data_IF_847205353118
#
_entry.id   IF_847205353118
#
_cell.length_a   1.000
_cell.length_b   1.000
_cell.length_c   1.000
_cell.angle_alpha   90.00
_cell.angle_beta   90.00
_cell.angle_gamma   90.00
#
_symmetry.space_group_name_H-M   'P 1'
#
loop_
_entity.id
_entity.type
_entity.pdbx_description
1 polymer ?
#
# COMPACT_ATOMS: atom_id res chain seq x y z
N UNK A 1 -8.65 1.34 3.33
CA UNK A 1 -8.17 2.35 3.47
C UNK A 1 -7.43 2.28 5.04
N UNK A 2 -6.22 2.65 4.75
CA UNK A 2 -5.45 2.40 6.14
C UNK A 2 -4.16 3.43 5.99
N UNK A 3 -3.92 3.73 7.26
CA UNK A 3 -2.54 4.61 7.39
C UNK A 3 -1.92 3.86 8.68
N UNK A 4 -0.32 4.34 7.84
CA UNK A 4 1.01 4.17 8.98
C UNK A 4 1.66 5.40 9.27
N UNK A 5 1.53 5.51 10.42
CA UNK A 5 2.25 7.00 11.19
C UNK A 5 3.14 6.70 12.15
N UNK A 6 4.23 6.86 11.86
CA UNK A 6 5.52 6.14 12.52
C UNK A 6 5.66 4.50 13.37
N UNK A 7 5.15 4.57 14.46
CA UNK A 7 5.11 3.68 15.00
C UNK A 7 3.44 3.22 15.26
N UNK A 8 2.27 3.68 14.62
CA UNK A 8 0.79 3.70 14.82
C UNK A 8 0.46 3.12 13.20
N UNK A 9 -0.25 2.29 13.41
CA UNK A 9 -0.94 1.68 12.34
C UNK A 9 -2.86 1.90 12.71
N UNK A 10 -3.57 2.42 11.41
CA UNK A 10 -4.91 2.41 11.83
C UNK A 10 -5.54 1.80 10.85
N UNK A 11 -6.51 1.57 10.93
CA UNK A 11 -7.82 0.99 9.81
C UNK A 11 -8.61 2.65 9.24
N UNK A 12 -8.78 2.87 8.59
CA UNK A 12 -9.47 4.34 8.00
C UNK A 12 -10.67 4.10 7.59
N UNK A 13 -11.08 3.09 6.56
CA UNK A 13 -12.10 2.66 6.04
C UNK A 13 -12.38 1.46 5.45
N UNK A 14 -13.41 0.93 5.32
CA UNK A 14 -13.39 -0.80 4.71
C UNK A 14 -14.23 -0.52 3.45
N UNK A 15 -13.97 -1.03 2.17
CA UNK A 15 -15.19 -0.29 1.47
C UNK A 15 -15.16 -1.65 0.61
N UNK A 16 -16.31 -1.58 -0.01
CA UNK A 16 -16.97 -2.76 -0.64
C UNK A 16 -16.24 -2.98 -2.10
N UNK A 17 -15.82 -4.34 -2.58
CA UNK A 17 -14.94 -4.78 -3.30
C UNK A 17 -15.12 -3.95 -5.07
N UNK A 18 -16.59 -3.85 -4.84
CA UNK A 18 -17.43 -3.12 -6.54
C UNK A 18 -17.54 -1.95 -6.39
N UNK A 19 -16.74 -0.95 -5.38
CA UNK A 19 -17.39 0.55 -5.20
C UNK A 19 -16.30 0.96 -6.37
N UNK A 20 -17.01 2.09 -7.52
CA UNK A 20 -16.59 2.51 -8.22
C UNK A 20 -14.96 3.42 -8.43
N UNK A 21 -14.44 2.92 -8.73
CA UNK A 21 -12.53 3.52 -9.17
C UNK A 21 -12.60 5.02 -8.32
N UNK A 22 -13.35 6.01 -9.21
CA UNK A 22 -13.68 7.50 -9.05
C UNK A 22 -14.20 7.40 -7.43
N UNK A 23 -15.19 6.37 -6.66
CA UNK A 23 -15.62 6.97 -5.06
C UNK A 23 -14.69 6.36 -4.48
N UNK A 24 -13.87 5.82 -4.91
CA UNK A 24 -12.76 5.16 -4.26
C UNK A 24 -11.56 5.98 -3.92
N UNK A 25 -11.22 7.08 -5.20
CA UNK A 25 -10.76 7.75 -5.58
C UNK A 25 -10.65 9.02 -4.38
N UNK A 26 -12.39 9.55 -5.01
CA UNK A 26 -12.69 10.89 -3.86
C UNK A 26 -12.31 10.27 -2.59
N UNK A 27 -12.59 9.22 -2.04
CA UNK A 27 -12.60 8.86 -0.74
C UNK A 27 -11.02 8.90 0.04
N UNK A 28 -9.99 8.26 -1.05
CA UNK A 28 -8.91 7.95 -0.08
C UNK A 28 -7.82 9.50 -0.87
N UNK A 29 -8.51 10.61 -1.31
CA UNK A 29 -8.12 11.99 -1.52
C UNK A 29 -8.36 12.70 -0.75
N UNK A 30 -9.72 12.34 0.08
CA UNK A 30 -10.08 13.37 1.30
C UNK A 30 -9.38 12.71 2.58
N UNK A 31 -8.63 11.32 2.70
CA UNK A 31 -8.32 10.96 3.96
C UNK A 31 -6.47 11.47 3.79
N UNK A 32 -6.09 11.54 2.49
CA UNK A 32 -4.87 11.90 2.00
C UNK A 32 -4.75 13.18 2.73
N UNK A 33 -5.95 14.81 2.74
CA UNK A 33 -5.76 15.86 2.95
C UNK A 33 -6.16 15.86 4.76
N UNK A 34 -6.82 14.95 4.86
CA UNK A 34 -7.68 14.94 6.71
C UNK A 34 -6.46 14.52 7.36
N UNK A 35 -5.84 13.66 7.11
CA UNK A 35 -4.48 12.97 7.70
C UNK A 35 -3.23 13.70 7.32
N UNK A 36 -3.17 14.23 6.52
CA UNK A 36 -1.86 14.52 5.85
C UNK A 36 -0.79 14.48 5.48
N UNK A 37 -1.30 13.02 4.47
CA UNK A 37 -0.02 11.64 4.41
C UNK A 37 0.76 12.05 3.48
N UNK A 38 1.92 12.10 3.96
CA UNK A 38 3.08 12.01 3.11
C UNK A 38 3.55 11.30 1.20
N UNK A 39 3.09 10.36 1.67
CA UNK A 39 2.95 9.20 0.59
C UNK A 39 1.20 8.04 0.76
N UNK A 40 0.82 7.95 -0.70
CA UNK A 40 -0.04 6.69 -1.09
C UNK A 40 0.05 6.02 -1.69
N UNK A 41 0.13 4.52 -1.66
CA UNK A 41 0.01 3.73 -2.54
C UNK A 41 -1.16 2.38 -2.41
N UNK A 42 -1.26 2.17 -3.47
CA UNK A 42 -2.24 1.49 -4.17
C UNK A 42 -1.94 0.43 -5.16
N UNK A 43 -2.76 -0.77 -4.61
CA UNK A 43 -1.97 -2.47 -4.71
C UNK A 43 -2.55 -2.18 -6.34
N UNK A 44 -1.28 -2.75 -6.99
CA UNK A 44 -1.64 -2.35 -9.03
C UNK A 44 -2.54 -3.89 -8.85
N UNK A 45 -2.79 -4.94 -8.64
CA UNK A 45 -3.54 -5.98 -8.87
C UNK A 45 -5.09 -5.39 -8.90
N UNK A 46 -5.85 -4.02 -8.07
CA UNK A 46 -7.29 -3.73 -8.44
C UNK A 46 -7.22 -1.83 -8.56
N UNK A 47 -5.66 -1.71 -8.45
CA UNK A 47 -5.62 0.20 -8.50
C UNK A 47 -5.34 1.02 -9.19
N UNK A 48 -5.35 0.45 -10.32
CA UNK A 48 -4.74 1.12 -11.66
C UNK A 48 -5.84 2.31 -12.27
N UNK A 49 -7.48 1.78 -11.79
CA UNK A 49 -8.31 2.24 -12.35
C UNK A 49 -8.62 3.84 -11.19
N UNK A 50 -7.80 3.30 -9.62
CA UNK A 50 -8.36 4.31 -8.50
C UNK A 50 -7.13 5.65 -8.81
N UNK A 51 -6.08 5.01 -9.21
CA UNK A 51 -4.67 6.07 -9.99
C UNK A 51 -4.92 6.94 -10.79
N UNK A 52 -5.33 6.42 -11.80
CA UNK A 52 -5.97 7.20 -12.83
C UNK A 52 -6.75 8.18 -12.31
N UNK A 53 -7.88 7.78 -11.76
CA UNK A 53 -9.04 8.91 -11.01
C UNK A 53 -7.97 9.86 -10.07
N UNK A 54 -7.40 9.58 -9.53
CA UNK A 54 -6.72 9.92 -8.74
C UNK A 54 -5.08 11.29 -9.17
N UNK A 55 -4.91 11.03 -10.49
CA UNK A 55 -4.00 11.48 -11.27
C UNK A 55 -5.45 12.76 -11.69
N UNK A 56 -6.79 12.00 -12.09
CA UNK A 56 -7.90 13.66 -12.63
C UNK A 56 -7.68 13.95 -11.61
N UNK A 57 -7.35 14.18 -10.20
CA UNK A 57 -7.83 14.66 -9.24
C UNK A 57 -6.85 15.34 -9.12
N UNK A 58 -5.64 15.28 -9.64
CA UNK A 58 -4.57 15.82 -9.86
C UNK A 58 -3.60 15.57 -7.76
N UNK A 59 -4.03 14.20 -8.09
CA UNK A 59 -2.80 13.57 -7.03
C UNK A 59 -1.91 12.89 -7.76
N UNK A 60 -0.59 12.12 -6.91
CA UNK A 60 0.80 11.48 -7.14
C UNK A 60 0.77 10.21 -6.71
N UNK A 61 -0.24 9.33 -6.87
CA UNK A 61 0.04 8.18 -6.07
C UNK A 61 0.56 6.98 -6.63
N UNK A 62 1.01 6.05 -5.98
CA UNK A 62 1.96 5.51 -6.44
C UNK A 62 1.24 3.99 -6.53
N UNK A 63 1.23 3.36 -7.59
CA UNK A 63 1.18 2.31 -8.12
C UNK A 63 2.15 0.65 -7.44
N UNK A 64 1.65 0.00 -6.13
CA UNK A 64 2.50 -1.23 -5.94
C UNK A 64 2.18 -2.47 -6.32
N UNK A 65 3.33 -2.87 -7.20
CA UNK A 65 3.11 -4.85 -7.98
C UNK A 65 3.64 -5.11 -6.88
N UNK A 66 3.17 -6.09 -6.27
CA UNK A 66 3.51 -6.92 -5.10
C UNK A 66 4.63 -8.19 -5.45
N UNK A 67 4.32 -8.45 -7.13
CA UNK A 67 5.17 -9.53 -7.71
C UNK A 67 6.71 -8.76 -8.44
N UNK A 68 6.91 -7.56 -8.00
CA UNK A 68 7.79 -6.77 -8.59
C UNK A 68 8.84 -7.00 -7.84
N UNK A 69 9.85 -6.20 -8.10
CA UNK A 69 11.49 -6.67 -7.77
C UNK A 69 11.50 -6.01 -6.41
N UNK A 70 12.25 -6.67 -5.99
CA UNK A 70 12.76 -6.63 -4.43
C UNK A 70 13.94 -5.61 -4.50
N UNK A 71 13.66 -4.53 -3.45
CA UNK A 71 15.24 -3.64 -3.19
C UNK A 71 16.20 -4.65 -2.26
N UNK A 72 15.86 -5.31 -1.40
CA UNK A 72 16.17 -6.52 -0.85
C UNK A 72 16.72 -7.35 -1.72
N UNK A 73 17.90 -7.75 -1.46
CA UNK A 73 18.27 -8.95 -2.43
C UNK A 73 18.13 -10.26 -1.64
N UNK A 74 18.05 -10.70 -0.06
CA UNK A 74 17.20 -11.61 0.85
C UNK A 74 15.58 -12.00 0.17
N UNK A 75 15.19 -10.94 -0.58
CA UNK A 75 13.83 -11.09 -0.62
C UNK A 75 13.49 -11.59 -2.44
N UNK A 76 12.52 -12.87 -2.68
CA UNK A 76 12.16 -12.89 -3.77
C UNK A 76 11.53 -11.69 -4.84
N UNK A 77 10.63 -11.26 -3.62
CA UNK A 77 9.93 -10.11 -4.94
C UNK A 77 9.34 -8.76 -3.75
N UNK A 78 8.85 -7.89 -4.37
CA UNK A 78 8.36 -7.05 -3.83
C UNK A 78 7.57 -7.33 -2.44
N UNK A 79 6.59 -8.31 -2.48
CA UNK A 79 5.62 -8.94 -1.39
C UNK A 79 6.55 -9.46 -0.10
N UNK A 80 7.51 -9.94 -0.77
CA UNK A 80 8.40 -10.25 0.36
C UNK A 80 9.13 -9.83 1.07
N UNK A 81 9.82 -8.84 0.60
CA UNK A 81 10.31 -7.10 1.22
C UNK A 81 9.20 -6.46 2.18
N UNK A 82 8.32 -6.24 1.77
CA UNK A 82 6.83 -5.32 2.70
C UNK A 82 6.73 -6.16 3.77
N UNK A 83 6.56 -7.56 3.87
CA UNK A 83 6.69 -8.63 5.05
C UNK A 83 7.22 -9.10 6.20
N UNK A 84 8.62 -8.81 5.35
CA UNK A 84 9.88 -8.62 6.14
C UNK A 84 10.08 -7.40 7.00
N UNK A 85 9.73 -6.54 6.37
CA UNK A 85 9.76 -5.12 7.04
C UNK A 85 8.64 -4.31 7.61
N UNK A 86 7.52 -4.90 7.52
CA UNK A 86 6.27 -5.39 8.15
C UNK A 86 6.69 -6.18 9.91
N UNK A 87 7.12 -7.28 9.41
CA UNK A 87 7.87 -7.93 10.46
C UNK A 87 8.43 -7.30 11.52
N UNK A 88 9.52 -6.67 11.23
CA UNK A 88 10.67 -6.09 11.64
C UNK A 88 10.09 -4.95 12.53
N UNK A 89 9.29 -3.92 11.47
CA UNK A 89 8.57 -2.45 12.42
C UNK A 89 7.39 -3.05 13.59
N UNK A 90 6.93 -4.92 13.33
CA UNK A 90 6.27 -4.68 14.70
C UNK A 90 7.28 -5.23 15.72
N UNK A 91 8.34 -5.77 15.39
CA UNK A 91 9.22 -5.98 16.89
C UNK A 91 9.82 -4.75 16.86
N UNK A 92 10.01 -4.09 16.10
CA UNK A 92 10.66 -2.50 17.17
C UNK A 92 9.33 -1.97 17.65
N UNK A 93 8.32 -2.29 17.87
CA UNK A 93 7.33 -2.12 19.06
C UNK A 93 6.09 -0.72 18.06
N UNK A 94 5.73 -1.62 16.39
CA UNK A 94 5.15 -1.57 16.11
C UNK A 94 3.52 -1.33 16.51
N UNK A 95 2.58 -0.59 16.85
CA UNK A 95 1.03 -0.69 17.29
C UNK A 95 0.16 -0.99 16.01
N UNK A 96 -0.28 -1.95 15.94
CA UNK A 96 -2.43 -2.21 15.32
C UNK A 96 -3.18 -2.01 16.14
N UNK A 97 -4.45 -1.74 15.55
CA UNK A 97 -5.54 -1.86 16.38
C UNK A 97 -6.02 -3.21 16.92
N UNK A 98 -6.79 -3.45 17.97
CA UNK A 98 -7.48 -4.40 18.59
C UNK A 98 -8.37 -4.91 17.38
N UNK A 99 -8.06 -5.70 16.21
CA UNK A 99 -8.61 -6.25 15.39
C UNK A 99 -8.38 -7.89 15.08
N UNK A 100 -9.22 -8.81 15.87
CA UNK A 100 -8.85 -10.43 15.44
C UNK A 100 -8.94 -10.67 14.14
N UNK A 101 -9.40 -10.34 13.10
CA UNK A 101 -9.25 -10.37 11.83
C UNK A 101 -7.83 -9.96 11.29
N UNK A 102 -7.40 -8.92 11.56
CA UNK A 102 -5.72 -7.90 11.37
C UNK A 102 -5.05 -9.35 11.39
N UNK A 103 -4.78 -9.37 12.98
CA UNK A 103 -4.24 -10.26 13.43
C UNK A 103 -3.76 -12.10 13.24
N UNK A 104 -5.34 -12.41 12.39
CA UNK A 104 -5.37 -13.55 11.66
C UNK A 104 -4.51 -13.72 10.72
N UNK A 105 -4.87 -12.17 9.54
CA UNK A 105 -4.19 -11.98 8.36
C UNK A 105 -2.38 -11.88 8.55
N UNK A 106 -2.20 -11.63 9.66
CA UNK A 106 -1.00 -11.26 9.44
C UNK A 106 -0.31 -12.61 10.10
N UNK A 107 -1.44 -13.24 10.73
CA UNK A 107 0.02 -14.69 10.99
C UNK A 107 -0.17 -15.86 10.01
N UNK A 108 -1.34 -15.32 8.80
CA UNK A 108 -2.13 -17.04 7.94
C UNK A 108 -0.59 -17.04 6.93
N UNK A 109 -0.09 -16.42 6.72
CA UNK A 109 0.81 -16.34 5.33
C UNK A 109 2.25 -17.28 6.08
N UNK A 110 2.49 -18.08 5.07
CA UNK A 110 3.40 -19.19 5.80
C UNK A 110 4.99 -18.91 4.38
N UNK A 111 6.01 -18.62 4.96
CA UNK A 111 7.54 -18.94 4.42
C UNK A 111 7.44 -19.84 3.29
N UNK A 112 7.60 -19.82 2.10
CA UNK A 112 8.59 -20.91 1.46
C UNK A 112 9.24 -21.09 1.02
N UNK A 113 10.17 -22.35 1.52
CA UNK A 113 11.50 -22.74 1.39
C UNK A 113 11.99 -22.68 0.17
N UNK A 114 13.18 -22.39 -0.20
CA UNK A 114 13.85 -21.76 -1.58
C UNK A 114 14.67 -22.65 -1.21
N UNK A 115 15.59 -22.59 -2.29
CA UNK A 115 17.25 -23.06 -2.54
C UNK A 115 17.92 -22.50 -2.65
N UNK A 116 17.57 -20.88 -3.35
CA UNK A 116 18.27 -19.65 -2.96
C UNK A 116 18.62 -18.94 -1.90
N UNK A 117 17.92 -19.44 -0.97
CA UNK A 117 18.08 -18.85 0.41
C UNK A 117 16.95 -17.86 0.29
N UNK A 118 16.26 -17.26 -0.39
CA UNK A 118 15.54 -16.09 -0.46
C UNK A 118 14.41 -16.28 0.38
N UNK A 119 14.01 -15.03 0.65
CA UNK A 119 12.03 -15.07 1.22
C UNK A 119 11.81 -14.87 0.83
N UNK A 120 10.25 -16.00 0.41
CA UNK A 120 9.15 -15.71 -0.30
C UNK A 120 8.05 -16.04 0.64
N UNK A 121 7.40 -15.43 0.38
CA UNK A 121 5.53 -15.28 1.05
C UNK A 121 4.77 -16.41 -0.05
N UNK A 122 4.11 -17.43 1.28
CA UNK A 122 2.97 -17.75 0.28
C UNK A 122 1.89 -17.33 -0.78
N UNK A 123 1.76 -17.68 -1.90
CA UNK A 123 0.80 -17.14 -2.48
C UNK A 123 -0.61 -16.94 -1.69
N UNK A 124 -1.02 -15.83 -2.48
CA UNK A 124 -2.60 -15.97 -2.48
C UNK A 124 -3.62 -17.22 -2.84
N UNK A 125 -3.15 -17.72 -3.79
CA UNK A 125 -3.42 -19.06 -4.67
C UNK A 125 -3.14 -19.64 -3.22
N UNK A 126 -1.85 -20.38 -3.10
CA UNK A 126 -1.37 -21.42 -1.92
C UNK A 126 -2.43 -21.08 -0.92
N UNK A 127 -2.39 -20.24 -0.60
CA UNK A 127 -3.59 -19.67 1.16
C UNK A 127 -5.02 -20.33 0.60
N UNK A 128 -5.69 -19.39 -0.04
CA UNK A 128 -7.09 -20.15 -0.76
C UNK A 128 -7.41 -21.68 -0.63
N UNK A 129 -5.89 -22.17 -1.67
CA UNK A 129 -6.04 -24.17 -1.59
C UNK A 129 -5.82 -24.32 0.11
N UNK A 130 -5.43 -23.43 0.88
CA UNK A 130 -5.46 -24.49 2.20
C UNK A 130 -6.94 -23.67 2.88
N UNK A 131 -7.58 -23.25 2.45
CA UNK A 131 -9.06 -22.78 2.71
C UNK A 131 -8.52 -21.68 3.47
N UNK A 132 -7.82 -20.31 3.00
CA UNK A 132 -7.83 -18.87 3.93
C UNK A 132 -7.95 -18.22 2.79
N UNK A 133 -8.72 -17.40 3.64
CA UNK A 133 -9.02 -15.94 2.92
C UNK A 133 -7.70 -15.04 2.40
N UNK A 134 -8.20 -14.29 1.42
CA UNK A 134 -6.69 -13.15 1.04
C UNK A 134 -6.73 -12.21 2.17
N UNK A 135 -5.84 -12.10 2.72
CA UNK A 135 -5.50 -11.25 3.54
C UNK A 135 -5.32 -9.64 3.82
N UNK A 136 -6.66 -9.30 2.85
CA UNK A 136 -6.93 -8.00 2.45
C UNK A 136 -6.30 -6.84 3.34
N UNK A 137 -6.75 -6.79 5.03
CA UNK A 137 -6.03 -6.19 5.99
C UNK A 137 -4.79 -6.36 6.38
N UNK A 138 -4.35 -7.49 6.28
CA UNK A 138 -2.70 -7.20 6.12
C UNK A 138 -1.67 -6.58 5.16
N UNK A 139 -2.40 -6.90 3.34
CA UNK A 139 -2.14 -6.51 2.75
C UNK A 139 -2.25 -5.09 2.61
N UNK A 140 -3.51 -4.21 3.39
CA UNK A 140 -3.52 -2.79 3.79
C UNK A 140 -2.19 -1.99 4.67
N UNK A 141 -1.73 -2.71 5.59
CA UNK A 141 -0.56 -2.54 6.25
C UNK A 141 0.53 -2.69 5.63
N UNK A 142 1.18 -4.31 4.75
CA UNK A 142 2.45 -3.91 4.60
C UNK A 142 2.59 -3.45 2.68
N UNK A 143 1.62 -3.02 2.16
CA UNK A 143 1.81 -2.31 1.46
C UNK A 143 2.62 -0.45 2.10
N UNK A 144 2.32 -0.26 3.12
CA UNK A 144 2.72 1.05 3.45
C UNK A 144 4.35 1.06 3.82
N UNK A 145 4.51 -0.39 3.71
CA UNK A 145 6.43 -0.86 3.12
C UNK A 145 7.07 -0.44 2.02
N UNK A 146 6.37 -0.37 1.26
CA UNK A 146 6.99 -0.45 -0.48
C UNK A 146 7.75 0.09 -0.83
N UNK A 147 7.67 1.51 -0.51
CA UNK A 147 9.03 2.27 -0.16
C UNK A 147 9.35 3.28 0.12
N UNK A 148 10.83 3.75 0.89
CA UNK A 148 10.65 4.88 1.40
C UNK A 148 9.90 6.24 1.68
N UNK A 149 9.14 7.29 2.65
CA UNK A 149 8.45 7.59 2.46
C UNK A 149 9.38 8.69 2.71
N UNK A 150 9.42 10.46 1.85
CA UNK A 150 9.76 11.47 2.47
C UNK A 150 8.58 12.48 2.46
N UNK A 151 8.92 13.42 3.86
CA UNK A 151 7.70 14.18 4.19
C UNK A 151 7.83 15.19 3.58
N UNK A 152 6.90 15.38 2.83
CA UNK A 152 6.18 16.65 2.41
C UNK A 152 6.73 18.03 2.60
N UNK A 153 7.04 18.52 2.16
CA UNK A 153 7.14 20.10 2.86
C UNK A 153 6.77 21.31 2.00
N UNK A 154 6.44 21.98 2.62
CA UNK A 154 5.08 23.13 2.44
C UNK A 154 5.52 23.59 1.02
N UNK A 155 6.41 23.49 0.34
CA UNK A 155 7.18 24.04 -1.05
C UNK A 155 6.39 22.97 -2.12
N UNK A 156 6.23 22.00 -1.24
CA UNK A 156 5.84 20.60 -2.61
C UNK A 156 4.87 21.17 -3.15
N UNK A 157 3.81 21.51 -1.95
CA UNK A 157 2.55 22.20 -2.76
C UNK A 157 2.18 23.08 -3.45
N UNK A 158 2.96 24.00 -3.23
CA UNK A 158 3.08 25.32 -4.09
C UNK A 158 4.02 24.26 -5.64
N UNK A 159 4.38 23.99 -5.29
CA UNK A 159 5.38 23.23 -7.03
C UNK A 159 4.39 22.33 -7.43
N UNK A 160 3.16 21.42 -6.79
CA UNK A 160 2.36 21.03 -7.65
C UNK A 160 1.08 22.12 -8.63
N UNK A 161 0.78 23.13 -8.12
CA UNK A 161 0.23 24.15 -8.55
C UNK A 161 0.55 25.20 -9.72
N UNK A 162 2.28 24.84 -9.26
CA UNK A 162 2.95 25.73 -10.78
C UNK A 162 3.03 24.72 -12.22
N UNK A 163 3.15 23.54 -12.02
CA UNK A 163 3.33 22.55 -12.51
C UNK A 163 1.93 22.45 -13.90
N UNK A 164 1.38 22.68 -13.79
CA UNK A 164 0.07 22.56 -14.35
C UNK A 164 0.60 23.51 -15.50
N UNK A 165 1.01 23.69 -16.94
CA UNK A 165 1.10 24.30 -18.39
C UNK A 165 -0.27 23.36 -18.29
N UNK A 166 -0.92 24.57 -18.99
CA UNK A 166 -2.11 24.14 -19.75
C UNK A 166 -0.98 24.44 -21.01
N UNK A 167 -1.77 22.74 -21.52
CA UNK A 167 -1.53 22.55 -22.58
C UNK A 167 -2.54 23.25 -24.00
N UNK A 168 -2.25 24.73 -23.99
CA UNK A 168 -2.63 25.45 -25.18
C UNK A 168 -2.29 24.54 -26.50
N UNK A 169 -3.86 23.86 -27.23
CA UNK A 169 -3.84 22.88 -28.66
C UNK A 169 -2.82 24.15 -29.49
N UNK A 170 -3.30 25.43 -29.75
CA UNK A 170 -3.31 26.29 -31.04
C UNK A 170 -1.59 26.95 -30.63
N UNK A 171 -0.92 26.50 -29.71
CA UNK A 171 0.38 27.87 -29.45
C UNK A 171 1.57 27.48 -30.33
#
# INVERSE_FOLDING_TARGET
>A
ISLRQGLAFRILCTLAKNDNDLIVAQRLARYEDEEKADAVFVDAGYGTGIVSAGQGLGRDWTLVWFAGESADPGCLNKRAEMWKQARDWLKSGGAIPDDPMLRDELQAPETVPRVDGKIQIESKKDMKARGLPSPNRADSLIISFAFPVVKKSPLDALRVSSSRKEYDPYA
#
